data_IF_168168205910
#
_entry.id   IF_168168205910
#
_cell.length_a   1.000
_cell.length_b   1.000
_cell.length_c   1.000
_cell.angle_alpha   90.00
_cell.angle_beta   90.00
_cell.angle_gamma   90.00
#
_symmetry.space_group_name_H-M   'P 1'
#
loop_
_entity.id
_entity.type
_entity.pdbx_description
1 polymer ?
#
# COMPACT_ATOMS: atom_id res chain seq x y z
N UNK A 1 9.27 -11.84 6.43
CA UNK A 1 7.79 -11.02 6.22
C UNK A 1 7.16 -10.86 5.36
N UNK A 2 6.17 -10.46 5.52
CA UNK A 2 5.02 -11.00 4.50
C UNK A 2 4.47 -9.86 3.83
N UNK A 3 4.35 -9.94 2.62
CA UNK A 3 3.62 -9.60 1.43
C UNK A 3 2.01 -9.33 1.88
N UNK A 4 1.60 -8.12 2.29
CA UNK A 4 0.14 -7.79 2.63
C UNK A 4 -0.63 -6.81 2.19
N UNK A 5 -0.11 -6.51 1.25
CA UNK A 5 -1.24 -5.92 0.27
C UNK A 5 -0.15 -5.41 -0.71
N UNK A 6 -1.19 -5.14 -2.43
CA UNK A 6 -0.84 -4.15 -3.35
C UNK A 6 -1.83 -3.80 -3.67
N UNK A 7 -1.68 -2.28 -4.30
CA UNK A 7 -2.15 -1.52 -4.99
C UNK A 7 -2.17 -1.18 -5.83
N UNK A 8 -2.81 -1.52 -7.20
CA UNK A 8 -2.26 -1.41 -8.57
C UNK A 8 -3.44 -0.13 -9.37
N UNK A 9 -2.90 0.28 -10.18
CA UNK A 9 -3.71 0.68 -11.02
C UNK A 9 -4.08 0.44 -12.87
N UNK A 10 -5.23 0.38 -12.95
CA UNK A 10 -5.17 -0.44 -14.25
C UNK A 10 -5.82 0.60 -15.55
N UNK A 11 -5.19 1.22 -16.41
CA UNK A 11 -5.72 2.29 -17.14
C UNK A 11 -6.47 1.54 -18.64
N UNK A 12 -7.76 1.87 -18.90
CA UNK A 12 -8.42 1.36 -20.02
C UNK A 12 -8.71 2.36 -21.10
N UNK A 13 -9.31 2.11 -22.15
CA UNK A 13 -9.25 3.00 -23.15
C UNK A 13 -10.14 3.99 -23.47
N UNK A 14 -11.55 3.25 -22.63
CA UNK A 14 -12.53 4.17 -22.72
C UNK A 14 -13.66 3.98 -21.13
N UNK A 15 -14.09 5.19 -20.95
CA UNK A 15 -14.74 5.30 -19.58
C UNK A 15 -15.38 3.79 -18.41
N UNK A 16 -15.09 3.69 -17.73
CA UNK A 16 -15.95 2.68 -17.07
C UNK A 16 -17.28 2.47 -16.85
N UNK A 17 -17.58 3.45 -16.62
CA UNK A 17 -18.85 4.12 -16.54
C UNK A 17 -19.17 5.21 -17.00
N UNK A 18 -20.43 5.48 -16.86
CA UNK A 18 -20.94 6.67 -17.39
C UNK A 18 -20.98 8.14 -16.16
N UNK A 19 -21.89 8.20 -15.60
CA UNK A 19 -22.16 9.10 -15.12
C UNK A 19 -21.91 8.98 -13.06
N UNK A 20 -20.87 9.36 -12.99
CA UNK A 20 -21.15 8.98 -10.96
C UNK A 20 -20.67 10.69 -10.60
N UNK A 21 -21.14 10.48 -9.87
CA UNK A 21 -20.95 11.80 -8.37
C UNK A 21 -19.68 11.86 -7.87
N UNK A 22 -19.01 11.27 -7.17
CA UNK A 22 -17.81 11.48 -6.71
C UNK A 22 -16.95 10.32 -7.24
N UNK A 23 -17.22 8.88 -6.35
CA UNK A 23 -17.00 7.61 -6.76
C UNK A 23 -17.48 6.67 -6.67
N UNK A 24 -17.16 5.37 -6.91
CA UNK A 24 -17.80 4.07 -7.18
C UNK A 24 -16.86 3.07 -6.62
N UNK A 25 -17.25 2.25 -5.12
CA UNK A 25 -16.37 1.67 -4.76
C UNK A 25 -17.33 0.17 -4.78
N UNK A 26 -16.58 -0.77 -4.86
CA UNK A 26 -17.02 -2.53 -4.96
C UNK A 26 -16.69 -3.25 -3.89
N UNK A 27 -16.79 -4.71 -4.17
CA UNK A 27 -15.78 -5.56 -3.88
C UNK A 27 -16.15 -7.20 -4.40
N UNK A 28 -15.21 -7.60 -4.91
CA UNK A 28 -15.10 -9.15 -5.85
C UNK A 28 -14.30 -9.85 -5.11
N UNK A 29 -15.22 -10.90 -4.15
CA UNK A 29 -14.00 -11.80 -3.52
C UNK A 29 -13.22 -11.01 -2.44
N UNK A 30 -11.98 -11.14 -2.52
CA UNK A 30 -11.04 -10.77 -1.46
C UNK A 30 -10.39 -9.36 -2.13
N UNK A 31 -10.96 -8.71 -3.31
CA UNK A 31 -10.67 -7.97 -3.98
C UNK A 31 -11.59 -6.47 -3.99
N UNK A 32 -11.06 -5.01 -3.66
CA UNK A 32 -12.04 -3.86 -3.49
C UNK A 32 -11.18 -3.10 -4.68
N UNK A 33 -12.25 -2.39 -5.22
CA UNK A 33 -12.29 -1.54 -6.71
C UNK A 33 -13.11 -0.63 -6.78
N UNK A 34 -12.40 0.65 -6.90
CA UNK A 34 -12.46 2.53 -6.50
C UNK A 34 -12.63 2.56 -8.17
N UNK A 35 -13.37 3.63 -8.79
CA UNK A 35 -13.04 4.45 -9.92
C UNK A 35 -13.77 5.77 -9.11
N UNK A 36 -13.15 7.04 -10.21
CA UNK A 36 -13.11 8.37 -9.26
C UNK A 36 -13.74 8.83 -10.31
N UNK A 37 -14.45 10.22 -9.87
CA UNK A 37 -15.54 10.72 -11.73
C UNK A 37 -14.76 11.42 -12.24
N UNK A 38 -13.34 12.01 -12.25
CA UNK A 38 -13.01 12.81 -12.84
C UNK A 38 -11.49 11.42 -13.74
N UNK A 39 -11.50 10.63 -13.28
CA UNK A 39 -10.63 9.25 -13.56
C UNK A 39 -11.21 8.38 -13.68
N UNK A 40 -12.38 8.25 -14.96
CA UNK A 40 -13.28 7.35 -15.29
C UNK A 40 -12.62 5.93 -16.33
N UNK A 41 -11.52 6.30 -16.76
CA UNK A 41 -10.50 5.32 -17.07
C UNK A 41 -9.54 4.50 -16.61
N UNK A 42 -9.65 4.85 -15.26
CA UNK A 42 -8.89 4.35 -14.26
C UNK A 42 -9.36 3.49 -13.08
N UNK A 43 -9.09 2.44 -13.41
CA UNK A 43 -9.70 1.88 -11.68
C UNK A 43 -8.66 1.58 -10.65
N UNK A 44 -8.88 1.42 -9.89
CA UNK A 44 -7.96 1.58 -8.52
C UNK A 44 -8.20 -0.39 -7.76
N UNK A 45 -7.28 -0.78 -7.31
CA UNK A 45 -7.52 -2.04 -7.12
C UNK A 45 -6.80 -2.43 -5.69
N UNK A 46 -7.27 -2.99 -4.78
CA UNK A 46 -6.51 -3.28 -3.11
C UNK A 46 -6.66 -5.14 -3.36
N UNK A 47 -5.84 -5.47 -2.29
CA UNK A 47 -5.82 -6.80 -2.02
C UNK A 47 -4.85 -7.85 -2.93
N UNK A 48 -4.89 -7.65 -4.00
CA UNK A 48 -3.28 -8.10 -4.08
C UNK A 48 -2.34 -8.60 -3.39
N UNK A 49 -1.46 -9.55 -3.28
CA UNK A 49 -0.68 -10.77 -2.36
C UNK A 49 0.55 -10.99 -3.27
N UNK A 50 0.29 -11.16 -4.55
CA UNK A 50 1.68 -11.44 -4.99
C UNK A 50 1.16 -11.11 -6.82
N UNK A 51 2.02 -11.23 -7.52
CA UNK A 51 1.93 -10.75 -9.25
C UNK A 51 0.98 -11.77 -9.74
N UNK A 52 0.67 -13.18 -8.99
CA UNK A 52 -0.65 -13.92 -9.87
C UNK A 52 -2.00 -13.45 -9.52
N UNK A 53 -2.19 -13.16 -8.63
CA UNK A 53 -3.33 -11.86 -7.79
C UNK A 53 -3.57 -11.11 -8.79
N UNK A 54 -2.80 -10.10 -9.09
CA UNK A 54 -2.52 -8.99 -9.93
C UNK A 54 -3.36 -9.62 -11.54
N UNK A 55 -2.41 -10.46 -11.98
CA UNK A 55 -3.10 -11.39 -13.16
C UNK A 55 -4.27 -11.84 -13.48
N UNK A 56 -4.64 -12.44 -11.79
CA UNK A 56 -6.35 -12.54 -11.80
C UNK A 56 -7.07 -11.18 -11.94
N UNK A 57 -6.56 -10.48 -11.43
CA UNK A 57 -7.60 -9.25 -10.97
C UNK A 57 -7.70 -8.60 -12.29
N UNK A 58 -6.36 -8.56 -13.48
CA UNK A 58 -6.65 -7.78 -14.32
C UNK A 58 -7.83 -8.99 -15.37
N UNK A 59 -7.82 -10.24 -15.30
CA UNK A 59 -8.30 -10.99 -16.52
C UNK A 59 -9.91 -10.71 -15.59
N UNK A 60 -10.24 -10.61 -14.48
CA UNK A 60 -11.72 -10.36 -13.53
C UNK A 60 -12.27 -9.19 -14.22
N UNK A 61 -11.17 -7.96 -14.43
CA UNK A 61 -12.07 -6.48 -14.64
C UNK A 61 -11.94 -6.47 -16.07
N UNK A 62 -10.67 -7.27 -17.16
CA UNK A 62 -10.96 -7.12 -18.36
C UNK A 62 -12.42 -7.65 -18.77
N UNK A 63 -12.91 -8.74 -18.26
CA UNK A 63 -14.28 -9.48 -18.56
C UNK A 63 -15.25 -8.60 -17.94
N UNK A 64 -15.06 -8.11 -16.97
CA UNK A 64 -16.24 -7.43 -15.82
C UNK A 64 -16.87 -6.12 -17.35
N UNK A 65 -15.40 -5.42 -18.17
CA UNK A 65 -15.71 -4.34 -17.90
C UNK A 65 -15.99 -4.21 -19.67
N UNK A 66 -15.82 -5.41 -20.26
CA UNK A 66 -15.39 -5.82 -21.51
C UNK A 66 -14.18 -5.05 -22.24
N UNK A 67 -13.69 -4.75 -22.06
CA UNK A 67 -11.97 -3.85 -22.24
C UNK A 67 -10.72 -4.15 -22.09
N UNK A 68 -10.06 -4.47 -22.64
CA UNK A 68 -8.68 -4.88 -22.38
C UNK A 68 -7.31 -3.71 -21.51
N UNK A 69 -7.00 -4.45 -20.96
CA UNK A 69 -5.80 -3.51 -19.69
C UNK A 69 -4.71 -2.53 -20.51
N UNK A 70 -4.76 -1.53 -21.02
CA UNK A 70 -3.85 -0.91 -21.47
C UNK A 70 -2.31 -1.01 -20.66
N UNK A 71 -2.62 -0.41 -19.41
CA UNK A 71 -1.51 -0.32 -18.73
C UNK A 71 -1.82 -0.47 -17.43
N UNK A 72 -0.61 -1.63 -16.84
CA UNK A 72 -0.57 -2.00 -14.84
C UNK A 72 0.22 -0.98 -14.22
N UNK A 73 0.03 -0.26 -13.06
CA UNK A 73 1.21 0.04 -12.35
C UNK A 73 0.60 -0.04 -11.14
N UNK A 74 1.66 -0.28 -10.17
CA UNK A 74 1.62 -0.38 -9.12
C UNK A 74 2.08 0.89 -8.33
N UNK A 75 0.65 0.84 -7.45
CA UNK A 75 1.02 2.29 -6.87
C UNK A 75 1.48 2.35 -5.23
N UNK A 76 1.61 1.17 -4.81
CA UNK A 76 1.72 0.86 -3.36
C UNK A 76 1.99 -0.59 -2.75
N UNK A 77 3.20 -0.88 -2.37
CA UNK A 77 3.09 -2.45 -1.68
C UNK A 77 3.05 -2.08 -0.48
N UNK A 78 2.67 -3.14 0.37
CA UNK A 78 2.45 -2.88 1.70
C UNK A 78 2.87 -4.30 2.38
N UNK A 79 4.42 -4.30 3.12
CA UNK A 79 5.04 -5.30 3.71
C UNK A 79 4.28 -5.49 5.53
N UNK A 80 4.53 -6.83 5.85
CA UNK A 80 4.18 -6.33 7.18
C UNK A 80 5.08 -7.53 8.16
N UNK A 81 5.19 -7.17 9.13
CA UNK A 81 6.06 -8.75 10.29
C UNK A 81 5.67 -8.48 11.28
N UNK A 82 5.21 -9.55 11.82
CA UNK A 82 4.32 -9.55 13.18
C UNK A 82 5.71 -10.28 14.02
N UNK A 83 5.78 -9.54 14.86
CA UNK A 83 6.87 -9.72 16.40
C UNK A 83 6.34 -9.96 17.58
N UNK A 84 7.07 -10.61 18.29
CA UNK A 84 6.26 -11.01 19.77
C UNK A 84 6.85 -10.74 20.68
N UNK A 85 7.87 -9.49 20.62
CA UNK A 85 8.58 -8.65 21.98
C UNK A 85 7.80 -7.38 21.92
N UNK A 86 7.20 -6.89 23.13
CA UNK A 86 7.41 -5.44 23.18
C UNK A 86 8.27 -4.62 23.13
N UNK A 87 7.89 -3.51 22.74
CA UNK A 87 9.24 -2.29 22.97
C UNK A 87 8.27 -1.33 23.95
N UNK A 88 9.70 -0.53 24.39
CA UNK A 88 9.34 0.39 24.58
C UNK A 88 9.13 1.83 23.77
N UNK A 89 8.21 2.33 23.57
CA UNK A 89 7.72 3.05 22.23
C UNK A 89 8.49 4.42 22.78
N UNK A 90 8.25 4.77 24.21
CA UNK A 90 8.82 5.91 24.39
C UNK A 90 10.36 6.06 24.58
N UNK A 91 11.34 5.37 24.90
CA UNK A 91 12.59 5.02 24.34
C UNK A 91 13.09 5.23 23.33
N UNK A 92 12.16 4.20 22.10
CA UNK A 92 12.48 4.22 20.69
C UNK A 92 12.03 5.92 19.88
N UNK A 93 10.84 6.32 20.50
CA UNK A 93 10.84 7.76 19.99
C UNK A 93 12.27 8.60 20.10
N UNK A 94 12.55 8.41 21.26
CA UNK A 94 13.26 9.66 21.97
C UNK A 94 14.77 9.29 20.95
N UNK A 95 15.28 7.76 21.17
CA UNK A 95 16.41 7.62 20.23
C UNK A 95 16.19 7.76 18.93
N UNK A 96 15.00 7.41 18.32
CA UNK A 96 14.92 7.64 16.73
C UNK A 96 14.94 9.58 16.34
N UNK A 97 14.33 10.16 17.18
CA UNK A 97 14.61 11.32 16.73
C UNK A 97 15.64 11.94 16.39
N UNK A 98 16.48 11.47 17.44
CA UNK A 98 17.72 11.81 17.35
C UNK A 98 18.29 11.82 15.83
N UNK A 99 18.08 10.52 15.16
CA UNK A 99 18.45 10.19 14.00
C UNK A 99 18.11 11.29 12.75
N UNK A 100 19.01 11.45 12.05
CA UNK A 100 18.45 12.66 10.87
C UNK A 100 18.57 11.58 9.45
N UNK A 101 18.25 10.86 9.25
CA UNK A 101 17.86 10.26 8.20
C UNK A 101 16.11 9.74 7.98
N UNK A 102 15.32 10.32 9.26
CA UNK A 102 14.12 9.96 9.75
C UNK A 102 13.76 11.00 10.02
N UNK A 103 12.37 11.35 9.65
CA UNK A 103 11.10 12.05 9.73
C UNK A 103 9.92 11.12 10.91
N UNK A 104 9.76 11.25 12.07
CA UNK A 104 8.99 10.30 13.15
C UNK A 104 7.47 10.93 13.15
N UNK A 105 6.59 10.53 13.52
CA UNK A 105 5.53 11.07 13.75
C UNK A 105 5.13 9.88 14.05
N UNK A 106 4.65 10.45 15.58
CA UNK A 106 4.66 9.73 17.17
C UNK A 106 3.43 10.28 18.09
N UNK A 107 2.42 9.62 17.64
CA UNK A 107 0.83 10.49 18.21
C UNK A 107 -0.34 9.58 19.08
N UNK A 108 -0.22 9.17 20.06
CA UNK A 108 -0.38 7.72 20.05
C UNK A 108 -1.97 8.01 20.57
N UNK A 109 -2.47 9.18 20.54
CA UNK A 109 -4.05 9.74 20.93
C UNK A 109 -4.73 9.60 19.97
N UNK A 110 -4.16 9.51 18.40
CA UNK A 110 -4.67 9.51 16.81
C UNK A 110 -4.27 8.28 16.86
N UNK A 111 -3.01 7.57 16.73
CA UNK A 111 -2.76 6.10 16.41
C UNK A 111 -1.96 5.43 17.02
N UNK A 112 -2.07 4.09 17.36
CA UNK A 112 -0.87 3.47 18.00
C UNK A 112 0.08 2.93 17.60
N UNK A 113 0.61 3.27 16.06
CA UNK A 113 1.75 3.47 15.51
C UNK A 113 2.59 4.85 15.37
N UNK A 114 3.79 4.31 15.12
CA UNK A 114 4.69 4.77 15.41
C UNK A 114 5.34 4.94 13.52
N UNK A 115 5.20 6.60 12.95
CA UNK A 115 5.16 6.43 11.37
C UNK A 115 7.35 6.77 11.14
N UNK A 116 7.73 6.10 10.61
CA UNK A 116 9.48 6.61 10.41
C UNK A 116 9.48 7.11 8.83
N UNK A 117 9.35 8.18 8.36
CA UNK A 117 9.67 8.62 6.97
C UNK A 117 10.85 8.45 6.52
N UNK A 118 11.65 8.09 5.94
CA UNK A 118 12.91 8.23 5.07
C UNK A 118 12.92 9.44 4.76
N UNK A 119 14.24 10.26 5.03
CA UNK A 119 14.00 11.66 3.91
C UNK A 119 14.93 11.53 2.93
N UNK A 120 15.35 10.10 2.28
CA UNK A 120 15.64 10.13 1.36
C UNK A 120 14.26 9.48 -0.04
N UNK A 121 14.35 10.29 -0.94
CA UNK A 121 13.46 9.65 -1.58
C UNK A 121 13.36 8.65 -2.28
N UNK A 122 12.20 8.41 -2.76
CA UNK A 122 11.26 6.66 -2.84
C UNK A 122 11.87 5.61 -2.31
N UNK A 123 11.67 6.28 -0.64
CA UNK A 123 12.29 5.00 0.26
C UNK A 123 10.61 4.67 0.83
N UNK A 124 10.32 3.54 1.27
CA UNK A 124 9.12 3.49 1.72
C UNK A 124 8.52 3.96 3.26
N UNK A 125 7.83 4.50 3.51
CA UNK A 125 7.28 4.83 5.14
C UNK A 125 6.96 3.23 6.06
N UNK A 126 7.84 3.13 7.49
CA UNK A 126 8.02 1.91 8.01
C UNK A 126 7.23 2.76 9.27
N UNK A 127 5.81 1.62 9.54
CA UNK A 127 5.02 2.04 10.39
C UNK A 127 5.18 1.00 11.43
N UNK A 128 6.18 1.44 13.24
CA UNK A 128 6.12 0.60 13.93
C UNK A 128 5.26 0.53 15.57
N UNK A 129 4.72 -0.54 15.65
CA UNK A 129 4.12 -1.00 16.74
C UNK A 129 4.49 -1.45 17.98
N UNK A 130 4.03 -0.95 18.93
CA UNK A 130 3.87 -1.44 20.61
C UNK A 130 4.76 -3.00 20.54
N UNK A 131 3.70 -3.71 20.11
CA UNK A 131 3.64 -5.25 19.77
C UNK A 131 5.18 -6.06 19.25
N UNK A 132 6.02 -4.53 18.84
CA UNK A 132 6.80 -5.38 17.69
C UNK A 132 6.92 -5.34 16.41
N UNK A 133 5.89 -5.53 16.18
CA UNK A 133 5.23 -5.85 14.49
C UNK A 133 5.44 -4.81 14.33
N UNK A 134 5.46 -4.17 12.39
CA UNK A 134 5.77 -3.36 11.87
C UNK A 134 5.37 -3.65 10.61
N UNK A 135 5.08 -2.19 9.89
CA UNK A 135 4.63 -2.56 8.37
C UNK A 135 5.07 -1.78 8.04
N UNK A 136 5.76 -1.92 6.28
CA UNK A 136 6.45 -0.96 5.19
C UNK A 136 5.55 -0.67 4.01
N UNK A 137 5.22 0.55 3.96
CA UNK A 137 3.97 0.89 2.61
C UNK A 137 4.78 2.28 1.93
N UNK A 138 3.97 2.77 0.84
CA UNK A 138 4.55 3.44 -0.21
C UNK A 138 5.89 2.77 -1.22
N UNK A 139 6.08 1.60 -0.88
CA UNK A 139 7.00 0.95 -2.17
C UNK A 139 6.26 1.12 -3.17
N UNK A 140 6.51 0.87 -4.33
CA UNK A 140 6.25 0.95 -5.85
C UNK A 140 6.98 -0.40 -6.77
N UNK A 141 7.15 -0.68 -5.97
CA UNK A 141 8.31 -2.22 -6.17
C UNK A 141 8.04 -3.52 -5.29
N UNK A 142 8.36 -4.54 -5.51
CA UNK A 142 8.43 -5.44 -5.00
C UNK A 142 9.79 -5.96 -3.79
N UNK A 143 11.12 -5.47 -4.41
CA UNK A 143 11.88 -5.21 -4.74
C UNK A 143 12.45 -4.40 -3.74
N UNK A 144 11.55 -3.47 -3.22
CA UNK A 144 11.98 -2.19 -2.21
C UNK A 144 11.79 -2.82 -0.64
N UNK A 145 10.64 -3.52 -0.80
CA UNK A 145 10.10 -3.98 0.71
C UNK A 145 11.51 -5.01 1.22
N UNK A 146 11.49 -5.76 0.36
CA UNK A 146 12.89 -6.68 0.92
C UNK A 146 13.90 -6.17 0.85
N UNK A 147 14.59 -4.95 0.06
CA UNK A 147 15.87 -4.08 0.83
C UNK A 147 15.59 -3.65 2.34
N UNK A 148 14.20 -3.06 2.93
CA UNK A 148 14.08 -2.42 3.84
C UNK A 148 14.06 -3.77 5.49
N UNK A 149 13.31 -4.88 4.40
CA UNK A 149 14.00 -6.15 5.31
C UNK A 149 15.20 -6.14 5.99
N UNK A 150 15.91 -6.19 4.79
CA UNK A 150 17.86 -6.43 5.01
C UNK A 150 18.13 -5.05 6.07
N UNK A 151 17.87 -3.99 6.22
CA UNK A 151 18.02 -2.94 7.02
C UNK A 151 17.73 -2.75 8.28
N UNK A 152 16.45 -3.54 8.52
CA UNK A 152 15.89 -3.54 9.37
C UNK A 152 17.10 -4.74 10.42
#
# INVERSE_FOLDING_TARGET
>A
MKLSNIKVSFFFQYDLIDNIESKVMWKYRSFSYTIYQHTKKLLNITGAKSKADIQQQKISMEKMFHQKVLKVRIDNVFFSQKHYKNLDMCALYEYLRMNQNFFINYNIERFAGMYLHPRLKNHPTIVLFRTGSYQIMGGKSLSLGETWKRNL
#
